data_IF_192288209433
#
_entry.id   IF_192288209433
#
_cell.length_a   1.000
_cell.length_b   1.000
_cell.length_c   1.000
_cell.angle_alpha   90.00
_cell.angle_beta   90.00
_cell.angle_gamma   90.00
#
_symmetry.space_group_name_H-M   'P 1'
#
loop_
_entity.id
_entity.type
_entity.pdbx_description
1 polymer ?
#
# COMPACT_ATOMS: atom_id res chain seq x y z
N UNK A 1 -0.06 -0.51 9.15
CA UNK A 1 0.63 0.24 8.21
C UNK A 1 1.12 -0.89 7.42
N UNK A 2 1.02 -0.94 6.05
CA UNK A 2 1.79 -1.99 5.20
C UNK A 2 3.07 -1.34 5.36
N UNK A 3 4.16 -1.85 5.64
CA UNK A 3 5.66 -1.52 5.58
C UNK A 3 6.05 -1.80 3.44
N UNK A 4 5.58 -2.40 3.12
CA UNK A 4 5.19 -2.41 1.43
C UNK A 4 5.16 -1.03 1.05
N UNK A 5 4.51 -0.56 1.12
CA UNK A 5 3.60 1.08 1.12
C UNK A 5 4.64 1.85 1.59
N UNK A 6 5.15 1.87 2.43
CA UNK A 6 6.18 3.30 3.10
C UNK A 6 7.61 2.55 2.44
N UNK A 7 8.02 1.62 2.45
CA UNK A 7 9.23 1.21 1.36
C UNK A 7 8.89 1.78 -0.35
N UNK A 8 7.54 1.20 -0.78
CA UNK A 8 7.21 2.02 -1.96
C UNK A 8 7.62 3.77 -2.29
N UNK A 9 6.82 4.29 -1.00
CA UNK A 9 6.76 5.56 -1.02
C UNK A 9 8.13 6.08 -0.97
N UNK A 10 9.14 5.69 0.25
CA UNK A 10 10.36 5.79 -0.27
C UNK A 10 11.14 5.77 -1.15
N UNK A 11 11.48 5.02 -1.94
CA UNK A 11 11.89 5.06 -2.91
C UNK A 11 11.37 5.28 -4.02
N UNK A 12 10.11 5.78 -4.35
CA UNK A 12 9.58 6.91 -5.42
C UNK A 12 9.81 8.21 -4.87
N UNK A 13 9.79 8.74 -3.27
CA UNK A 13 10.52 9.91 -3.38
C UNK A 13 11.98 10.17 -3.81
N UNK A 14 12.93 8.99 -3.62
CA UNK A 14 13.76 8.92 -3.97
C UNK A 14 14.68 8.95 -5.45
N UNK A 15 13.07 8.53 -6.33
CA UNK A 15 13.22 8.66 -7.71
C UNK A 15 12.84 9.71 -8.60
N UNK A 16 11.93 10.35 -7.76
CA UNK A 16 11.35 11.60 -7.85
C UNK A 16 12.46 13.18 -8.09
N UNK A 17 13.35 12.56 -7.32
CA UNK A 17 14.36 13.99 -6.39
C UNK A 17 13.84 14.48 -5.85
N UNK A 18 12.39 14.39 -5.04
CA UNK A 18 11.80 15.02 -4.38
C UNK A 18 13.06 15.03 -2.78
N UNK A 19 13.72 14.14 -3.00
CA UNK A 19 14.92 14.38 -1.45
C UNK A 19 15.94 15.12 -1.57
N UNK A 20 15.79 16.22 -0.35
CA UNK A 20 16.72 17.37 -0.49
C UNK A 20 18.33 16.92 -0.87
N UNK A 21 18.89 17.25 -0.98
CA UNK A 21 20.36 16.24 -0.99
C UNK A 21 21.17 16.44 0.22
N UNK A 22 20.75 17.05 1.53
CA UNK A 22 20.19 16.34 2.58
C UNK A 22 18.86 16.51 3.68
N UNK A 23 18.35 15.38 4.09
CA UNK A 23 17.43 15.32 4.64
C UNK A 23 17.34 15.02 5.66
N UNK A 24 16.84 14.88 7.18
CA UNK A 24 16.65 14.35 8.38
C UNK A 24 15.52 14.01 8.98
N UNK A 25 15.11 13.39 9.77
CA UNK A 25 13.56 12.91 10.45
C UNK A 25 12.44 13.97 10.28
N UNK A 26 12.85 15.26 10.35
CA UNK A 26 11.49 16.32 10.40
C UNK A 26 11.28 16.97 8.48
N UNK A 27 12.19 16.40 7.67
CA UNK A 27 11.78 16.61 6.43
C UNK A 27 11.06 15.31 5.21
N UNK A 28 10.92 14.36 6.33
CA UNK A 28 10.25 13.07 5.88
C UNK A 28 9.34 12.45 6.81
N UNK A 29 8.70 12.30 6.35
CA UNK A 29 6.78 11.44 6.68
C UNK A 29 7.79 9.99 6.79
N UNK A 30 8.33 9.04 5.99
CA UNK A 30 9.15 7.57 6.26
C UNK A 30 10.02 8.18 7.31
N UNK A 31 10.04 7.06 8.15
CA UNK A 31 11.25 7.07 9.11
C UNK A 31 12.78 6.61 8.54
N UNK A 32 13.53 7.68 8.83
CA UNK A 32 15.09 7.60 8.20
C UNK A 32 15.67 6.25 8.29
N UNK A 33 14.97 5.37 9.22
CA UNK A 33 15.60 3.86 9.26
C UNK A 33 15.60 3.05 7.74
N UNK A 34 14.28 3.17 7.59
CA UNK A 34 13.79 2.59 6.43
C UNK A 34 14.76 2.74 4.95
N UNK A 35 15.56 4.38 5.03
CA UNK A 35 16.20 4.90 4.35
C UNK A 35 17.19 4.54 4.06
N UNK A 36 17.97 4.18 5.39
CA UNK A 36 19.20 3.98 6.06
C UNK A 36 19.02 2.14 5.55
N UNK A 37 18.34 1.96 5.84
CA UNK A 37 18.08 -0.01 5.25
C UNK A 37 18.12 -0.15 3.36
N UNK A 38 17.39 0.74 2.95
CA UNK A 38 17.51 0.66 1.91
C UNK A 38 18.69 0.87 0.50
N UNK A 39 19.58 1.86 1.75
CA UNK A 39 21.10 2.34 1.24
C UNK A 39 21.60 1.18 1.69
N UNK A 40 21.80 0.31 2.83
CA UNK A 40 22.76 -0.65 2.95
C UNK A 40 22.51 -2.11 1.93
N UNK A 41 21.17 -2.07 1.62
CA UNK A 41 20.33 -2.91 0.48
C UNK A 41 21.52 -2.67 -0.76
N UNK A 42 21.46 -1.47 -1.18
CA UNK A 42 22.02 -1.45 -2.37
C UNK A 42 20.94 -0.66 -3.08
N UNK A 43 19.99 -0.89 -2.28
CA UNK A 43 18.27 -0.03 -3.36
C UNK A 43 18.43 1.35 -3.93
N UNK A 44 19.02 2.03 -2.66
CA UNK A 44 19.77 3.55 -2.62
C UNK A 44 20.93 3.47 -2.77
N UNK A 45 21.39 5.10 -3.38
CA UNK A 45 23.08 5.66 -2.77
C UNK A 45 22.82 6.53 -2.27
N UNK A 46 23.38 6.39 -1.09
CA UNK A 46 23.81 7.91 -0.34
C UNK A 46 24.95 7.13 0.64
N UNK A 47 24.58 8.62 1.85
CA UNK A 47 25.42 8.57 2.74
C UNK A 47 24.49 8.85 4.08
N UNK A 48 24.80 7.29 4.97
CA UNK A 48 23.42 7.77 6.34
C UNK A 48 24.85 7.98 6.73
N UNK A 49 24.24 9.11 8.11
CA UNK A 49 24.82 9.86 8.93
C UNK A 49 24.13 9.25 10.38
N UNK A 50 25.03 9.06 11.29
CA UNK A 50 24.73 8.19 12.18
C UNK A 50 24.70 8.96 13.95
N UNK A 51 24.13 8.88 15.04
CA UNK A 51 24.02 9.07 15.82
C UNK A 51 24.91 8.61 17.14
N UNK A 52 25.24 8.92 18.14
CA UNK A 52 26.10 8.40 18.87
C UNK A 52 25.44 6.79 19.23
N UNK A 53 24.46 6.46 19.49
CA UNK A 53 23.58 5.79 19.72
C UNK A 53 23.50 4.75 18.29
N UNK A 54 24.17 4.74 17.02
CA UNK A 54 24.02 4.56 16.10
C UNK A 54 23.13 4.67 15.54
N UNK A 55 21.87 5.23 15.74
CA UNK A 55 20.16 5.60 14.85
C UNK A 55 20.87 6.43 14.17
N UNK A 56 20.31 5.75 12.59
CA UNK A 56 20.28 7.00 11.68
C UNK A 56 19.71 8.62 11.37
N UNK A 57 20.97 9.68 11.95
CA UNK A 57 20.12 10.92 12.25
C UNK A 57 19.82 11.50 11.09
N UNK A 58 20.48 11.77 9.64
CA UNK A 58 20.42 12.20 8.70
C UNK A 58 20.86 11.11 7.00
N UNK A 59 20.55 11.53 6.20
CA UNK A 59 20.51 11.04 5.02
C UNK A 59 21.09 12.24 4.28
N UNK A 60 22.15 11.62 3.58
CA UNK A 60 22.65 12.24 2.51
C UNK A 60 22.98 12.03 1.15
N UNK A 61 22.49 12.89 -0.16
CA UNK A 61 22.59 12.66 -1.32
C UNK A 61 21.79 11.19 -1.53
N UNK A 62 20.56 11.00 -1.06
CA UNK A 62 19.45 10.27 -1.47
C UNK A 62 19.33 9.36 -3.42
N UNK A 63 19.70 8.78 -3.66
CA UNK A 63 19.46 8.51 -4.95
C UNK A 63 19.27 6.88 -5.55
N UNK A 64 18.02 6.81 -6.33
CA UNK A 64 18.11 5.31 -6.29
C UNK A 64 18.42 4.66 -7.40
N UNK A 65 19.08 3.24 -7.08
CA UNK A 65 20.09 2.56 -7.92
C UNK A 65 18.96 2.01 -9.07
N UNK A 66 19.82 1.09 -9.86
CA UNK A 66 18.93 0.36 -10.94
C UNK A 66 18.24 -0.79 -10.33
N UNK A 67 19.19 -1.64 -9.20
CA UNK A 67 18.20 -2.26 -8.24
C UNK A 67 17.02 -1.82 -7.44
N UNK A 68 17.37 -0.73 -7.06
CA UNK A 68 15.92 -0.47 -6.41
C UNK A 68 15.03 -0.02 -7.54
N UNK A 69 15.41 0.81 -8.59
CA UNK A 69 14.06 0.70 -9.71
C UNK A 69 13.43 -0.68 -9.73
N UNK A 70 14.08 -1.49 -9.93
CA UNK A 70 13.67 -2.63 -10.27
C UNK A 70 12.92 -3.45 -8.98
N UNK A 71 13.19 -3.21 -7.96
CA UNK A 71 12.30 -3.15 -6.63
C UNK A 71 10.94 -2.34 -6.50
N UNK A 72 11.49 -1.39 -6.87
CA UNK A 72 9.99 -0.57 -7.12
C UNK A 72 9.04 -1.22 -7.94
N UNK A 73 9.47 -1.51 -9.08
CA UNK A 73 8.39 -1.81 -10.51
C UNK A 73 8.14 -3.66 -9.38
N UNK A 74 8.55 -4.54 -8.97
CA UNK A 74 8.27 -5.39 -8.19
C UNK A 74 7.44 -5.31 -6.97
N UNK A 75 7.46 -4.24 -6.25
CA UNK A 75 6.28 -3.91 -5.24
C UNK A 75 5.33 -3.48 -5.97
N UNK A 76 5.34 -2.98 -6.80
CA UNK A 76 3.90 -1.94 -7.81
C UNK A 76 3.01 -3.04 -8.02
N UNK A 77 3.94 -4.15 -8.96
CA UNK A 77 3.11 -5.09 -9.99
C UNK A 77 2.10 -6.19 -8.25
N UNK A 78 3.20 -6.05 -6.97
CA UNK A 78 2.56 -6.88 -5.63
C UNK A 78 1.23 -5.99 -5.31
N UNK A 79 1.86 -4.59 -5.29
CA UNK A 79 0.61 -3.87 -4.80
C UNK A 79 -0.78 -3.94 -5.87
N UNK A 80 -0.50 -3.95 -6.94
CA UNK A 80 -1.59 -3.88 -7.59
C UNK A 80 -2.38 -4.71 -7.67
N UNK A 81 -1.52 -6.30 -7.70
CA UNK A 81 -2.25 -7.59 -7.73
C UNK A 81 -3.06 -7.64 -6.43
N UNK A 82 -2.78 -7.27 -4.92
CA UNK A 82 -3.51 -7.30 -4.22
C UNK A 82 -4.80 -6.55 -4.20
N UNK A 83 -4.48 -5.42 -4.48
CA UNK A 83 -5.84 -4.18 -4.89
C UNK A 83 -6.91 -4.56 -5.89
N UNK A 84 -6.34 -5.20 -7.04
CA UNK A 84 -7.46 -6.13 -8.11
C UNK A 84 -8.23 -7.07 -7.49
N UNK A 85 -7.52 -8.23 -6.32
CA UNK A 85 -8.40 -9.47 -6.07
C UNK A 85 -9.49 -8.33 -5.16
N UNK A 86 -8.72 -7.53 -4.21
CA UNK A 86 -9.62 -7.08 -3.04
C UNK A 86 -11.17 -6.14 -3.65
N UNK A 87 -10.22 -5.58 -4.71
CA UNK A 87 -11.86 -5.26 -5.69
C UNK A 87 -12.62 -6.14 -5.98
N UNK A 88 -11.93 -7.19 -6.53
CA UNK A 88 -13.31 -8.60 -7.16
C UNK A 88 -13.85 -9.28 -6.54
N UNK A 89 -12.97 -9.17 -4.70
CA UNK A 89 -13.48 -9.93 -3.83
C UNK A 89 -15.14 -8.95 -3.28
N UNK A 90 -15.20 -7.47 -2.99
CA UNK A 90 -15.58 -7.12 -2.73
C UNK A 90 -16.94 -6.57 -3.55
N UNK A 91 -16.65 -6.92 -5.23
CA UNK A 91 -17.81 -6.37 -5.79
C UNK A 91 -18.87 -8.43 -5.81
N UNK A 92 -18.17 -9.24 -5.55
CA UNK A 92 -18.88 -10.48 -5.59
C UNK A 92 -20.16 -10.80 -4.07
N UNK A 93 -19.05 -10.11 -3.18
CA UNK A 93 -20.06 -10.10 -1.86
C UNK A 93 -21.48 -8.89 -1.93
N UNK A 94 -21.18 -8.34 -2.64
CA UNK A 94 -22.51 -7.18 -3.01
C UNK A 94 -23.25 -8.06 -4.07
N UNK A 95 -23.21 -8.76 -5.49
CA UNK A 95 -24.04 -9.32 -5.93
C UNK A 95 -24.35 -10.35 -5.18
N UNK A 96 -23.90 -10.72 -4.56
CA UNK A 96 -24.39 -12.49 -3.61
C UNK A 96 -25.29 -11.50 -2.42
N UNK A 97 -24.82 -10.50 -1.84
CA UNK A 97 -26.19 -10.03 -1.09
C UNK A 97 -27.37 -9.58 -1.66
N UNK A 98 -27.17 -8.66 -3.00
CA UNK A 98 -27.96 -8.58 -3.73
C UNK A 98 -29.20 -9.87 -4.30
N UNK A 99 -28.28 -10.70 -4.07
CA UNK A 99 -29.11 -12.07 -5.10
C UNK A 99 -30.07 -12.79 -4.26
N UNK A 100 -29.73 -12.84 -2.85
CA UNK A 100 -30.40 -13.23 -1.50
C UNK A 100 -31.32 -12.18 -1.22
N UNK A 101 -30.89 -11.16 -1.33
CA UNK A 101 -32.45 -10.18 -0.78
C UNK A 101 -33.54 -10.22 -1.82
N UNK A 102 -33.03 -10.71 -3.25
CA UNK A 102 -34.14 -10.58 -4.09
C UNK A 102 -34.79 -11.70 -3.77
N UNK A 103 -34.48 -13.12 -3.77
CA UNK A 103 -34.85 -14.42 -3.46
C UNK A 103 -35.53 -14.35 -2.15
N UNK A 104 -35.23 -13.82 -1.02
CA UNK A 104 -36.00 -13.88 0.30
C UNK A 104 -37.09 -13.09 0.15
N UNK A 105 -37.16 -11.52 -0.65
CA UNK A 105 -38.58 -11.02 -0.83
C UNK A 105 -39.19 -11.75 -1.52
N UNK A 106 -39.23 -12.46 -2.89
CA UNK A 106 -39.98 -13.28 -3.49
C UNK A 106 -40.78 -14.08 -2.95
N UNK A 107 -39.72 -14.90 -1.87
CA UNK A 107 -40.22 -15.95 -0.80
C UNK A 107 -41.40 -15.37 -0.19
N UNK A 108 -41.22 -14.43 0.50
CA UNK A 108 -41.99 -13.90 1.38
C UNK A 108 -43.72 -13.30 0.91
N UNK A 109 -43.17 -12.74 -0.46
CA UNK A 109 -44.81 -12.48 -1.58
C UNK A 109 -45.17 -13.50 -1.74
N UNK A 110 -44.73 -14.49 -1.78
CA UNK A 110 -45.20 -16.32 -2.44
C UNK A 110 -46.28 -16.38 -1.13
N UNK A 111 -45.36 -16.34 -0.38
CA UNK A 111 -45.93 -16.96 0.78
C UNK A 111 -47.68 -15.80 1.30
N UNK A 112 -46.80 -14.72 1.50
CA UNK A 112 -48.15 -13.76 1.52
C UNK A 112 -49.20 -14.05 0.87
N UNK A 113 -48.86 -14.65 -0.90
CA UNK A 113 -50.27 -14.52 -1.67
C UNK A 113 -50.57 -16.08 -1.17
N UNK A 114 -49.87 -16.90 -0.89
CA UNK A 114 -50.71 -18.46 -0.38
C UNK A 114 -51.53 -18.16 0.74
N UNK A 115 -51.07 -17.28 1.64
CA UNK A 115 -51.92 -17.07 3.29
C UNK A 115 -53.03 -16.41 3.30
N UNK A 116 -53.43 -16.20 1.46
CA UNK A 116 -54.88 -14.91 1.30
C UNK A 116 -54.60 -13.53 2.34
N UNK A 117 -52.90 -13.49 2.62
CA UNK A 117 -52.81 -11.93 3.48
C UNK A 117 -52.79 -10.51 2.23
N UNK A 118 -54.03 -10.26 1.95
CA UNK A 118 -54.07 -8.84 1.19
C UNK A 118 -53.01 -7.81 1.55
N UNK A 119 -51.72 -7.54 0.71
CA UNK A 119 -50.58 -6.72 1.06
C UNK A 119 -51.95 -5.22 1.18
#
# INVERSE_FOLDING_TARGET
>A
MDAEKTIASALKKAASGELSNNFGAKDVAEPLSIYAELIEAGHLSGAVARDSHGHPDAIGGAAITIAGREYLKELEKGLASKTLLGFLRSKVGYIVSWAIGVATALLVLWLAKLLGLKA
#
